data_IF_275238077822
#
_entry.id   IF_275238077822
#
_cell.length_a   1.000
_cell.length_b   1.000
_cell.length_c   1.000
_cell.angle_alpha   90.00
_cell.angle_beta   90.00
_cell.angle_gamma   90.00
#
_symmetry.space_group_name_H-M   'P 1'
#
loop_
_entity.id
_entity.type
_entity.pdbx_description
1 polymer ?
#
# COMPACT_ATOMS: atom_id res chain seq x y z
N UNK A 1 14.03 -11.55 9.21
CA UNK A 1 13.13 -10.59 8.47
C UNK A 1 14.23 -9.60 7.17
N UNK A 2 13.87 -10.20 6.18
CA UNK A 2 14.41 -8.71 5.36
C UNK A 2 14.02 -6.96 6.12
N UNK A 3 15.40 -6.50 5.94
CA UNK A 3 14.91 -4.81 6.59
C UNK A 3 13.98 -4.10 5.29
N UNK A 4 13.28 -3.41 5.77
CA UNK A 4 12.32 -2.53 5.12
C UNK A 4 12.82 -1.30 4.66
N UNK A 5 13.11 -1.17 3.07
CA UNK A 5 13.71 0.50 3.08
C UNK A 5 12.54 1.39 2.78
N UNK A 6 13.07 2.64 3.80
CA UNK A 6 11.94 3.91 3.51
C UNK A 6 12.59 5.07 2.85
N UNK A 7 11.44 5.07 1.60
CA UNK A 7 11.89 6.24 0.91
C UNK A 7 10.56 7.42 1.07
N UNK A 8 10.38 8.46 1.58
CA UNK A 8 9.56 9.46 2.10
C UNK A 8 9.38 10.63 0.80
N UNK A 9 8.03 10.51 0.63
CA UNK A 9 7.83 11.80 -0.20
C UNK A 9 8.19 13.32 0.18
N UNK A 10 8.76 13.85 -0.38
CA UNK A 10 9.30 15.22 -0.66
C UNK A 10 8.02 16.35 -0.62
N UNK A 11 6.90 15.55 -0.96
CA UNK A 11 5.85 16.75 -1.67
C UNK A 11 4.87 16.10 -0.86
N UNK A 12 4.10 15.73 -0.07
CA UNK A 12 3.07 15.55 1.06
C UNK A 12 1.61 15.91 0.32
N UNK A 13 0.70 15.46 0.03
CA UNK A 13 -0.59 15.48 -0.08
C UNK A 13 -1.38 16.22 0.92
N UNK A 14 -2.01 17.45 0.75
CA UNK A 14 -2.97 18.27 1.87
C UNK A 14 -4.06 16.90 1.92
N UNK A 15 -4.10 16.59 3.39
CA UNK A 15 -4.98 15.33 3.84
C UNK A 15 -6.54 16.62 4.16
N UNK A 16 -7.46 15.53 3.66
CA UNK A 16 -8.77 15.88 3.84
C UNK A 16 -9.18 16.90 4.96
N UNK A 17 -9.79 17.81 5.34
CA UNK A 17 -10.10 18.70 6.54
C UNK A 17 -11.56 17.78 7.31
N UNK A 18 -11.68 18.08 8.62
CA UNK A 18 -12.56 17.43 9.33
C UNK A 18 -13.98 18.15 8.79
N UNK A 19 -14.36 17.14 8.66
CA UNK A 19 -15.72 17.33 7.70
C UNK A 19 -15.84 17.29 6.14
N UNK A 20 -15.20 16.98 5.51
CA UNK A 20 -14.98 17.04 4.37
C UNK A 20 -15.26 15.39 3.99
N UNK A 21 -15.82 14.91 2.55
CA UNK A 21 -16.65 13.39 2.48
C UNK A 21 -15.56 12.96 1.89
N UNK A 22 -15.29 11.58 2.81
CA UNK A 22 -14.38 10.58 2.16
C UNK A 22 -14.92 9.42 1.73
N UNK A 23 -15.25 9.20 0.40
CA UNK A 23 -15.91 8.31 -0.28
C UNK A 23 -15.07 7.31 -0.91
N UNK A 24 -15.58 6.24 -0.12
CA UNK A 24 -14.56 5.16 -0.20
C UNK A 24 -13.95 4.66 -1.98
N UNK A 25 -12.36 4.15 -1.46
CA UNK A 25 -11.43 3.91 -2.27
C UNK A 25 -11.39 5.14 -3.27
N UNK A 26 -11.12 6.29 -3.23
CA UNK A 26 -10.95 7.34 -4.31
C UNK A 26 -9.80 8.18 -3.42
N UNK A 27 -9.65 8.55 -2.26
CA UNK A 27 -8.52 9.75 -1.41
C UNK A 27 -7.56 8.49 -0.96
N UNK A 28 -6.40 8.50 -1.27
CA UNK A 28 -4.89 7.63 -1.00
C UNK A 28 -4.06 8.41 -0.33
N UNK A 29 -3.55 7.60 0.56
CA UNK A 29 -2.31 8.16 0.81
C UNK A 29 -0.74 8.50 0.28
N UNK A 30 -0.20 9.05 0.68
CA UNK A 30 1.34 9.22 0.04
C UNK A 30 2.34 8.31 -0.30
N UNK A 31 1.95 7.24 0.42
CA UNK A 31 3.27 6.12 0.25
C UNK A 31 2.43 4.92 -0.13
N UNK A 32 3.18 3.89 -0.55
CA UNK A 32 2.91 2.60 -0.85
C UNK A 32 3.69 1.51 -0.30
N UNK A 33 3.52 0.31 0.25
CA UNK A 33 4.28 -0.65 0.14
C UNK A 33 4.67 -1.36 -1.20
N UNK A 34 5.99 -1.82 -1.24
CA UNK A 34 6.36 -2.69 -2.46
C UNK A 34 6.96 -4.11 -1.99
N UNK A 35 7.21 -5.34 -2.75
CA UNK A 35 8.50 -6.11 -2.84
C UNK A 35 7.87 -6.75 -4.10
N UNK A 36 9.48 -7.19 -4.51
CA UNK A 36 9.94 -7.96 -5.45
C UNK A 36 9.81 -9.30 -5.65
N UNK A 37 9.05 -10.11 -6.49
CA UNK A 37 9.62 -11.81 -6.47
C UNK A 37 10.39 -12.25 -7.83
N UNK A 38 11.40 -13.11 -8.00
CA UNK A 38 11.86 -13.46 -8.79
C UNK A 38 12.17 -15.01 -8.52
N UNK A 39 11.46 -15.55 -9.36
CA UNK A 39 11.82 -17.16 -9.26
C UNK A 39 13.36 -17.69 -9.67
N UNK A 40 13.50 -18.39 -8.69
CA UNK A 40 14.99 -19.06 -7.86
C UNK A 40 15.62 -18.37 -6.57
N UNK A 41 14.92 -16.86 -6.63
CA UNK A 41 15.83 -15.77 -5.41
C UNK A 41 14.21 -15.99 -4.23
N UNK A 42 12.87 -15.83 -4.60
CA UNK A 42 12.29 -15.51 -3.88
C UNK A 42 12.22 -14.26 -3.77
N UNK A 43 11.39 -13.81 -2.49
CA UNK A 43 10.93 -12.55 -2.45
C UNK A 43 12.31 -11.77 -2.38
N UNK A 44 12.39 -10.29 -2.33
CA UNK A 44 13.42 -9.44 -2.30
C UNK A 44 13.04 -8.32 -1.94
N UNK A 45 13.38 -7.16 -1.74
CA UNK A 45 13.90 -5.75 -2.26
C UNK A 45 12.07 -5.39 -0.96
N UNK A 46 12.22 -5.08 -0.06
CA UNK A 46 10.71 -4.81 0.68
C UNK A 46 10.62 -3.35 0.61
N UNK A 47 10.06 -2.45 0.39
CA UNK A 47 10.29 -1.00 0.19
C UNK A 47 8.71 -0.32 0.87
N UNK A 48 8.81 0.91 1.55
CA UNK A 48 7.69 1.81 1.68
C UNK A 48 8.17 3.02 1.03
N UNK A 49 7.36 3.18 -0.52
CA UNK A 49 7.95 4.38 -1.47
C UNK A 49 6.70 5.16 -1.54
N UNK A 50 7.12 6.42 -2.01
CA UNK A 50 5.83 7.48 -2.18
C UNK A 50 4.76 6.34 -3.39
N UNK A 51 3.61 6.70 -3.17
CA UNK A 51 2.64 6.15 -4.09
C UNK A 51 2.40 7.03 -5.28
N UNK A 52 2.69 6.38 -6.53
CA UNK A 52 2.92 5.85 -8.38
C UNK A 52 2.06 5.08 -9.06
N UNK A 53 2.08 5.24 -10.38
CA UNK A 53 1.40 4.10 -10.83
C UNK A 53 2.37 3.45 -11.02
N UNK A 54 1.70 1.70 -11.44
CA UNK A 54 2.74 0.67 -11.65
C UNK A 54 3.37 0.99 -12.86
N UNK A 55 4.70 0.59 -13.42
CA UNK A 55 4.78 0.65 -14.43
C UNK A 55 5.21 -0.99 -14.94
N UNK A 56 4.14 -1.23 -15.97
CA UNK A 56 4.09 -3.03 -16.06
C UNK A 56 4.23 -3.31 -17.59
N UNK A 57 4.57 -4.05 -18.27
CA UNK A 57 4.82 -5.10 -19.52
C UNK A 57 2.76 -4.76 -20.02
N UNK A 58 2.51 -4.62 -21.06
CA UNK A 58 1.16 -4.78 -21.37
C UNK A 58 1.11 -6.09 -21.61
N UNK A 59 2.03 -7.22 -21.79
CA UNK A 59 1.53 -8.69 -21.71
C UNK A 59 1.34 -9.26 -20.47
N UNK A 60 1.63 -8.26 -19.17
CA UNK A 60 1.69 -9.25 -18.10
C UNK A 60 0.57 -9.55 -17.64
N UNK A 61 0.82 -11.03 -17.03
CA UNK A 61 -0.37 -12.12 -16.97
C UNK A 61 -1.97 -11.59 -15.93
N UNK A 62 -1.24 -10.56 -15.38
CA UNK A 62 -2.17 -10.07 -14.26
C UNK A 62 -3.69 -9.29 -15.09
N UNK A 63 -3.20 -8.69 -16.03
CA UNK A 63 -3.90 -7.85 -17.43
C UNK A 63 -4.44 -8.40 -18.27
N UNK A 64 -4.25 -9.75 -18.47
CA UNK A 64 -4.73 -11.04 -19.49
C UNK A 64 -5.70 -11.65 -19.00
N UNK A 65 -5.02 -12.64 -17.10
CA UNK A 65 -5.69 -13.63 -17.47
C UNK A 65 -5.65 -13.72 -15.17
N UNK A 66 -6.16 -12.55 -15.18
CA UNK A 66 -6.15 -12.04 -13.64
C UNK A 66 -5.48 -12.74 -12.64
N UNK A 67 -4.04 -12.79 -12.25
CA UNK A 67 -2.86 -13.68 -11.76
C UNK A 67 -2.90 -13.09 -11.18
N UNK A 68 -3.72 -11.96 -10.14
CA UNK A 68 -4.36 -11.48 -8.86
C UNK A 68 -4.81 -11.73 -7.69
N UNK A 69 -4.64 -11.21 -6.42
CA UNK A 69 -5.29 -11.25 -5.34
C UNK A 69 -5.62 -10.31 -4.52
N UNK A 70 -6.07 -9.77 -3.59
CA UNK A 70 -6.08 -8.39 -2.80
C UNK A 70 -7.04 -9.01 -1.53
N UNK A 71 -6.53 -8.05 -0.16
CA UNK A 71 -6.98 -8.27 0.40
C UNK A 71 -7.68 -6.94 1.44
N UNK A 72 -8.18 -7.37 2.21
CA UNK A 72 -9.45 -5.79 2.64
C UNK A 72 -9.42 -5.38 4.16
N UNK A 73 -8.67 -4.84 4.82
CA UNK A 73 -8.29 -4.64 6.34
C UNK A 73 -8.41 -2.95 6.30
N UNK A 74 -9.30 -3.10 8.11
CA UNK A 74 -9.20 -1.23 8.26
C UNK A 74 -7.79 -0.90 9.27
N UNK A 75 -7.42 0.02 9.56
CA UNK A 75 -6.54 0.68 10.53
C UNK A 75 -7.86 1.65 11.42
N UNK A 76 -8.16 1.78 13.15
CA UNK A 76 -8.31 2.68 13.52
C UNK A 76 -7.69 3.19 14.39
N UNK A 77 -8.15 4.82 14.48
CA UNK A 77 -7.58 5.48 15.18
C UNK A 77 -8.18 5.52 17.20
N UNK A 78 -7.86 5.27 18.18
CA UNK A 78 -8.50 5.30 18.86
C UNK A 78 -8.51 6.15 19.82
N UNK A 79 -9.50 6.44 20.83
CA UNK A 79 -9.43 7.79 21.49
C UNK A 79 -7.91 7.99 22.48
N UNK A 80 -7.00 7.71 22.58
CA UNK A 80 -6.24 7.48 23.36
C UNK A 80 -5.22 8.26 21.87
N UNK A 81 -5.45 7.87 21.01
CA UNK A 81 -4.47 8.75 19.62
C UNK A 81 -3.63 7.61 19.09
N UNK A 82 -4.28 5.99 19.49
CA UNK A 82 -2.92 5.06 19.22
C UNK A 82 -3.77 4.63 17.71
N UNK A 83 -2.68 3.56 16.84
CA UNK A 83 -3.06 3.47 15.98
C UNK A 83 -3.35 1.56 15.88
N UNK A 84 -4.57 0.87 15.77
CA UNK A 84 -4.90 -0.65 15.73
C UNK A 84 -5.29 -1.17 14.77
N UNK A 85 -5.18 -2.55 14.31
CA UNK A 85 -6.14 -3.24 13.07
C UNK A 85 -7.14 -3.99 14.11
N UNK A 86 -7.93 -4.26 13.35
CA UNK A 86 -8.89 -5.40 13.77
C UNK A 86 -8.61 -6.89 12.97
N UNK A 87 -7.73 -8.00 13.87
CA UNK A 87 -7.36 -9.32 13.95
C UNK A 87 -6.78 -9.36 12.56
N UNK A 88 -5.71 -8.40 12.31
CA UNK A 88 -4.47 -8.56 10.72
C UNK A 88 -4.15 -10.02 11.09
N UNK A 89 -3.63 -10.87 11.49
CA UNK A 89 -3.28 -12.34 11.76
C UNK A 89 -4.53 -13.68 11.44
N UNK A 90 -6.03 -13.18 10.49
CA UNK A 90 -6.92 -13.86 10.25
C UNK A 90 -6.90 -13.85 8.53
#
# INVERSE_FOLDING_TARGET
MQEIRYELTKTPKKKPAPGDPLPFGTIFTDHMFVMDYKVGKGWYNPRIVPRKSLELDPAAIVLHYAQESFEGLKAYRTADGSVQLFRPDR
#
